data_IF_088178649851
#
_entry.id   IF_088178649851
#
_cell.length_a   1.000
_cell.length_b   1.000
_cell.length_c   1.000
_cell.angle_alpha   90.00
_cell.angle_beta   90.00
_cell.angle_gamma   90.00
#
_symmetry.space_group_name_H-M   'P 1'
#
loop_
_entity.id
_entity.type
_entity.pdbx_description
1 polymer ?
#
# COMPACT_ATOMS: atom_id res chain seq x y z
N UNK A 1 8.06 -4.96 0.52
CA UNK A 1 8.24 -4.37 1.11
C UNK A 1 7.62 -4.68 2.78
N UNK A 2 6.74 -5.09 2.52
CA UNK A 2 6.42 -5.56 3.63
C UNK A 2 7.20 -6.75 4.61
N UNK A 3 7.72 -7.53 4.10
CA UNK A 3 8.88 -8.22 4.39
C UNK A 3 9.90 -7.90 5.22
N UNK A 4 10.58 -6.24 5.06
CA UNK A 4 10.98 -5.81 5.71
C UNK A 4 11.01 -5.09 7.29
N UNK A 5 9.40 -5.69 7.90
CA UNK A 5 8.70 -5.63 9.03
C UNK A 5 8.81 -6.83 10.11
N UNK A 6 9.96 -8.04 9.18
CA UNK A 6 10.13 -9.71 9.71
C UNK A 6 9.06 -10.33 9.51
N UNK A 7 8.13 -10.07 8.62
CA UNK A 7 7.29 -11.20 7.99
C UNK A 7 7.98 -11.59 6.83
N UNK A 8 7.24 -12.71 6.79
CA UNK A 8 8.19 -13.91 5.60
C UNK A 8 7.70 -13.81 4.25
N UNK A 9 8.42 -13.73 3.62
CA UNK A 9 8.44 -13.30 2.35
C UNK A 9 7.47 -14.49 1.11
N UNK A 10 7.78 -15.56 1.26
CA UNK A 10 7.01 -16.51 0.46
C UNK A 10 5.64 -16.66 1.24
N UNK A 11 5.22 -17.01 2.60
CA UNK A 11 3.53 -16.73 3.02
C UNK A 11 3.16 -15.32 2.27
N UNK A 12 3.72 -13.91 2.61
CA UNK A 12 3.33 -12.73 1.47
C UNK A 12 2.99 -13.09 0.26
N UNK A 13 4.00 -13.46 -0.36
CA UNK A 13 3.65 -13.76 -1.84
C UNK A 13 2.20 -14.30 -2.18
N UNK A 14 2.47 -15.53 -1.48
CA UNK A 14 1.44 -16.44 -1.56
C UNK A 14 -0.14 -16.26 -1.21
N UNK A 15 -0.18 -15.19 -0.20
CA UNK A 15 -1.18 -14.97 0.32
C UNK A 15 -1.85 -13.67 -0.85
N UNK A 16 -0.86 -12.48 -0.62
CA UNK A 16 -1.24 -11.70 -1.76
C UNK A 16 -2.03 -12.20 -3.49
N UNK A 17 -1.05 -13.83 -3.55
CA UNK A 17 -1.52 -13.82 -5.17
C UNK A 17 -3.10 -14.50 -4.84
N UNK A 18 -3.20 -14.94 -3.41
CA UNK A 18 -4.43 -15.91 -3.84
C UNK A 18 -5.53 -14.77 -3.10
N UNK A 19 -5.15 -13.80 -2.26
CA UNK A 19 -6.03 -12.58 -2.56
C UNK A 19 -6.35 -11.75 -3.49
N UNK A 20 -5.69 -12.11 -4.41
CA UNK A 20 -5.67 -10.47 -5.95
C UNK A 20 -6.49 -11.84 -6.77
N UNK A 21 -6.31 -13.04 -6.75
CA UNK A 21 -6.66 -14.09 -7.49
C UNK A 21 -8.08 -14.09 -6.92
N UNK A 22 -8.51 -14.19 -5.94
CA UNK A 22 -10.12 -14.59 -5.58
C UNK A 22 -10.88 -12.79 -5.77
N UNK A 23 -9.89 -12.02 -5.29
CA UNK A 23 -11.14 -10.61 -5.51
C UNK A 23 -11.14 -10.44 -7.27
N UNK A 24 -10.25 -10.60 -7.94
CA UNK A 24 -10.07 -10.79 -9.52
C UNK A 24 -11.16 -11.16 -9.84
N UNK A 25 -11.55 -12.69 -9.50
CA UNK A 25 -12.33 -13.65 -10.26
C UNK A 25 -13.52 -12.93 -9.31
N UNK A 26 -14.02 -12.34 -8.35
CA UNK A 26 -15.36 -12.40 -8.06
C UNK A 26 -15.52 -11.15 -8.31
N UNK A 27 -14.83 -9.68 -8.95
CA UNK A 27 -15.04 -8.71 -9.94
C UNK A 27 -15.57 -9.58 -11.26
N UNK A 28 -14.74 -10.71 -11.42
CA UNK A 28 -15.27 -10.99 -13.51
C UNK A 28 -16.41 -11.63 -13.12
N UNK A 29 -17.26 -12.43 -11.98
CA UNK A 29 -17.70 -13.11 -12.26
C UNK A 29 -19.27 -12.36 -11.44
N UNK A 30 -18.85 -11.63 -10.79
CA UNK A 30 -20.12 -10.98 -9.76
C UNK A 30 -20.68 -9.50 -10.49
N UNK A 31 -19.64 -8.72 -10.68
CA UNK A 31 -19.56 -7.17 -11.33
C UNK A 31 -19.00 -7.21 -12.72
N UNK A 32 -19.02 -8.70 -13.40
CA UNK A 32 -18.97 -8.33 -14.83
C UNK A 32 -17.91 -7.53 -15.45
N UNK A 33 -16.73 -6.76 -14.22
CA UNK A 33 -16.46 -5.95 -15.40
C UNK A 33 -14.54 -6.53 -15.03
N UNK A 34 -14.33 -6.09 -16.23
CA UNK A 34 -12.84 -6.74 -16.62
C UNK A 34 -11.85 -5.76 -16.11
N UNK A 35 -11.82 -5.96 -14.41
CA UNK A 35 -11.08 -5.42 -13.66
C UNK A 35 -9.73 -6.11 -13.02
N UNK A 36 -8.67 -5.93 -12.90
CA UNK A 36 -7.91 -6.52 -11.98
C UNK A 36 -7.73 -5.62 -10.66
N UNK A 37 -7.87 -6.57 -9.68
CA UNK A 37 -8.05 -6.18 -7.95
C UNK A 37 -6.74 -6.41 -7.73
N UNK A 38 -5.42 -5.55 -7.72
CA UNK A 38 -3.99 -5.18 -7.20
C UNK A 38 -4.12 -4.58 -6.16
N UNK A 39 -3.31 -5.23 -5.32
CA UNK A 39 -2.64 -4.95 -3.97
C UNK A 39 -2.47 -3.18 -3.96
N UNK A 40 -2.92 -2.54 -2.81
CA UNK A 40 -2.50 -0.87 -3.07
C UNK A 40 -0.59 -1.08 -2.84
N UNK A 41 -0.23 -0.86 -3.41
CA UNK A 41 1.62 -0.60 -3.32
C UNK A 41 1.81 0.41 -1.81
N UNK A 42 1.48 1.60 -2.33
CA UNK A 42 1.41 3.10 -1.69
C UNK A 42 1.10 2.81 0.04
N UNK A 43 0.03 1.99 0.26
CA UNK A 43 -0.85 1.30 2.09
C UNK A 43 0.38 0.57 2.20
N UNK A 44 1.08 -0.30 1.88
CA UNK A 44 1.75 -1.13 2.29
C UNK A 44 3.15 -0.07 2.79
N UNK A 45 3.69 0.43 1.53
CA UNK A 45 5.08 1.49 2.28
C UNK A 45 4.46 2.17 3.08
N UNK A 46 3.55 2.56 3.66
CA UNK A 46 2.78 3.61 4.77
C UNK A 46 2.85 2.66 6.00
N UNK A 47 2.50 1.57 5.99
CA UNK A 47 2.22 0.02 6.59
C UNK A 47 3.83 -0.02 7.53
N UNK A 48 4.58 0.10 6.53
CA UNK A 48 5.56 -0.52 6.81
C UNK A 48 6.72 0.18 7.33
N UNK A 49 7.12 1.62 6.87
CA UNK A 49 8.30 2.35 7.11
C UNK A 49 7.31 3.45 7.73
N UNK A 50 6.16 3.96 8.20
CA UNK A 50 5.56 4.89 9.14
C UNK A 50 5.05 3.83 9.82
N UNK A 51 4.28 3.07 10.09
CA UNK A 51 3.34 2.24 11.19
C UNK A 51 4.95 1.71 11.82
N UNK A 52 5.26 0.47 11.22
CA UNK A 52 5.68 -0.73 11.57
C UNK A 52 7.36 -0.07 12.10
N UNK A 53 8.00 0.59 10.72
CA UNK A 53 9.28 0.93 11.17
C UNK A 53 10.05 2.08 11.74
N UNK A 54 8.28 2.95 11.64
CA UNK A 54 8.77 4.42 11.94
C UNK A 54 7.79 4.47 14.08
N UNK A 55 7.26 3.72 13.80
CA UNK A 55 6.75 4.11 15.45
C UNK A 55 6.96 2.98 16.17
N UNK A 56 7.55 1.80 15.93
CA UNK A 56 8.40 0.31 16.54
C UNK A 56 6.97 -0.36 17.02
N UNK A 57 5.77 -0.46 16.19
CA UNK A 57 4.67 -0.97 16.65
C UNK A 57 4.97 -2.66 16.14
N UNK A 58 4.79 -3.50 16.78
CA UNK A 58 4.76 -4.95 15.84
C UNK A 58 3.53 -4.98 14.98
N UNK A 59 4.13 -5.74 13.95
CA UNK A 59 3.44 -5.97 12.88
C UNK A 59 2.07 -6.60 13.09
N UNK A 60 1.49 -7.17 13.83
CA UNK A 60 0.94 -7.89 13.98
C UNK A 60 -0.50 -7.08 14.73
N UNK A 61 -0.16 -6.24 15.91
CA UNK A 61 -0.60 -5.12 15.70
C UNK A 61 -0.83 -3.93 14.97
N UNK A 62 -0.20 -4.06 13.95
CA UNK A 62 -0.52 -2.97 12.98
C UNK A 62 -1.32 -3.40 12.03
N UNK A 63 -1.14 -4.86 11.49
CA UNK A 63 -2.49 -5.61 10.79
C UNK A 63 -3.57 -5.69 11.97
N UNK A 64 -4.24 -5.65 12.86
CA UNK A 64 -5.10 -5.16 13.39
C UNK A 64 -5.75 -3.86 13.40
N UNK A 65 -4.97 -3.17 13.67
CA UNK A 65 -5.58 -1.38 13.10
C UNK A 65 -5.76 -1.45 11.52
N UNK A 66 -5.04 -2.14 10.97
CA UNK A 66 -5.61 -2.00 9.02
C UNK A 66 -7.03 -3.03 9.42
N UNK A 67 -6.99 -4.21 9.67
CA UNK A 67 -8.32 -4.86 9.86
C UNK A 67 -9.85 -4.03 10.16
N UNK A 68 -9.36 -3.60 11.78
CA UNK A 68 -10.23 -2.92 12.33
C UNK A 68 -10.78 -1.20 11.26
N UNK A 69 -9.74 -0.62 10.84
CA UNK A 69 -9.93 0.44 9.41
C UNK A 69 -10.99 -0.11 8.44
N UNK A 70 -10.42 -1.49 7.99
CA UNK A 70 -11.37 -1.73 6.99
C UNK A 70 -12.84 -2.32 7.41
N UNK A 71 -13.26 -2.83 8.57
CA UNK A 71 -14.31 -3.16 9.22
C UNK A 71 -14.99 -1.42 9.41
N UNK A 72 -14.48 -0.12 9.72
CA UNK A 72 -14.69 0.93 9.80
C UNK A 72 -15.34 1.87 8.36
N UNK A 73 -14.83 1.18 7.59
CA UNK A 73 -14.68 1.71 6.17
C UNK A 73 -15.79 1.15 5.44
N UNK A 74 -16.06 -0.22 5.83
CA UNK A 74 -17.34 -1.24 5.56
C UNK A 74 -18.70 -0.53 6.02
N UNK A 75 -18.30 0.26 7.45
CA UNK A 75 -19.67 0.45 7.96
C UNK A 75 -19.87 2.24 7.02
N UNK A 76 -18.52 2.77 7.16
CA UNK A 76 -18.88 3.79 6.33
C UNK A 76 -19.68 4.39 4.63
N UNK A 77 -19.37 3.24 4.55
CA UNK A 77 -19.79 2.56 2.58
C UNK A 77 -21.05 2.28 3.02
N UNK A 78 -21.41 1.41 4.30
CA UNK A 78 -23.13 1.08 4.35
C UNK A 78 -23.83 2.58 4.78
N UNK A 79 -23.30 3.24 5.60
CA UNK A 79 -24.32 4.28 6.07
C UNK A 79 -23.82 5.39 4.39
N UNK A 80 -22.99 5.45 3.67
CA UNK A 80 -23.30 6.40 2.47
C UNK A 80 -22.11 7.54 2.48
N UNK A 81 -22.24 7.92 3.40
CA UNK A 81 -20.72 8.78 4.17
C UNK A 81 -19.58 8.91 3.07
N UNK A 82 -19.12 8.16 2.72
CA UNK A 82 -17.95 7.79 1.74
C UNK A 82 -17.80 8.54 0.39
N UNK A 83 -19.04 9.13 -0.25
CA UNK A 83 -18.87 10.24 -1.46
C UNK A 83 -18.74 11.26 -0.80
N UNK A 84 -19.93 11.77 0.41
CA UNK A 84 -19.11 13.42 1.30
C UNK A 84 -17.90 13.59 1.46
N UNK A 85 -16.80 12.59 2.26
CA UNK A 85 -15.66 12.54 2.11
C UNK A 85 -14.83 12.73 0.82
N UNK A 86 -15.43 12.24 0.04
CA UNK A 86 -14.44 11.90 -1.79
C UNK A 86 -14.65 13.32 -2.09
N UNK A 87 -15.72 13.89 -2.10
CA UNK A 87 -15.64 15.01 -2.76
C UNK A 87 -15.42 16.31 -1.50
N UNK A 88 -15.16 16.27 -0.35
CA UNK A 88 -14.15 17.03 0.53
C UNK A 88 -13.14 17.29 0.00
N UNK A 89 -12.50 16.53 -0.33
CA UNK A 89 -10.71 16.47 -0.95
C UNK A 89 -10.83 17.22 -2.07
N UNK A 90 -9.76 18.12 -2.00
CA UNK A 90 -9.85 19.24 -3.67
C UNK A 90 -8.53 18.57 -4.60
N UNK A 91 -8.89 18.45 -6.02
CA UNK A 91 -8.24 17.78 -6.97
C UNK A 91 -6.96 18.08 -6.57
N UNK A 92 -6.74 18.98 -6.48
CA UNK A 92 -4.81 18.97 -6.13
C UNK A 92 -4.16 18.17 -5.38
N UNK A 93 -4.85 17.82 -4.11
CA UNK A 93 -4.59 17.15 -3.09
C UNK A 93 -4.71 15.03 -3.42
N UNK A 94 -5.65 15.39 -3.96
CA UNK A 94 -5.58 13.79 -5.18
C UNK A 94 -4.41 13.80 -6.41
N UNK A 95 -4.25 14.72 -6.81
CA UNK A 95 -3.32 14.34 -7.49
C UNK A 95 -2.11 14.51 -7.19
N UNK A 96 -1.57 15.76 -6.12
CA UNK A 96 -0.25 15.44 -5.55
C UNK A 96 0.22 13.73 -4.80
N UNK A 97 -0.95 13.04 -4.13
CA UNK A 97 -1.08 12.13 -3.76
C UNK A 97 -0.62 10.93 -4.83
N UNK A 98 -1.07 11.00 -6.00
CA UNK A 98 -0.71 9.88 -7.03
C UNK A 98 0.57 10.03 -7.46
N UNK A 99 1.21 11.44 -7.71
CA UNK A 99 2.51 11.54 -7.67
C UNK A 99 3.31 10.96 -7.20
N UNK A 100 3.10 11.55 -5.73
CA UNK A 100 3.83 10.87 -4.62
C UNK A 100 3.90 9.90 -4.50
N UNK A 101 2.82 8.75 -4.59
CA UNK A 101 2.85 7.36 -4.82
C UNK A 101 3.85 6.70 -5.64
N UNK A 102 3.59 7.25 -7.08
CA UNK A 102 4.67 6.96 -8.16
C UNK A 102 5.83 7.31 -8.02
N UNK A 103 6.44 8.44 -7.56
CA UNK A 103 7.47 9.15 -7.15
C UNK A 103 8.14 7.94 -6.13
N UNK A 104 7.55 7.87 -4.95
CA UNK A 104 7.67 6.68 -3.59
C UNK A 104 8.04 5.63 -4.29
N UNK A 105 7.27 4.98 -5.40
CA UNK A 105 7.36 3.57 -6.02
C UNK A 105 8.94 3.51 -7.00
N UNK A 106 9.28 4.27 -7.60
CA UNK A 106 10.19 4.57 -8.55
C UNK A 106 11.65 4.71 -7.59
N UNK A 107 11.14 5.54 -6.48
CA UNK A 107 12.62 5.33 -5.82
C UNK A 107 13.06 4.19 -5.48
N UNK A 108 11.99 3.45 -4.51
CA UNK A 108 12.16 1.71 -4.38
C UNK A 108 12.84 0.92 -5.42
N UNK A 109 12.29 1.40 -6.63
CA UNK A 109 12.87 0.41 -7.69
C UNK A 109 14.17 0.35 -7.81
N UNK A 110 14.75 1.72 -7.76
CA UNK A 110 15.86 2.42 -8.32
C UNK A 110 16.90 2.23 -7.32
N UNK A 111 16.34 1.91 -5.94
CA UNK A 111 17.07 1.49 -5.11
C UNK A 111 17.15 -0.21 -5.21
N UNK A 112 16.17 -1.27 -5.13
CA UNK A 112 16.28 -2.30 -6.16
C UNK A 112 17.22 -2.89 -7.05
N UNK A 113 17.57 -2.17 -7.95
CA UNK A 113 18.27 -1.93 -8.53
C UNK A 113 19.58 -1.85 -8.39
N UNK A 114 19.81 -1.21 -7.41
CA UNK A 114 21.13 -0.58 -7.31
C UNK A 114 21.60 0.59 -8.04
N UNK A 115 20.66 1.59 -8.63
CA UNK A 115 21.43 2.76 -9.18
C UNK A 115 20.95 3.57 -8.23
N UNK A 116 20.54 3.55 -7.15
CA UNK A 116 20.76 4.22 -5.59
C UNK A 116 20.70 3.75 -4.67
N UNK A 117 22.09 4.04 -4.02
CA UNK A 117 22.63 3.46 -2.81
C UNK A 117 22.75 4.58 -1.78
N UNK A 118 22.47 4.35 -0.47
CA UNK A 118 22.75 4.91 0.59
C UNK A 118 24.12 5.78 0.89
N UNK A 119 23.92 6.72 0.82
CA UNK A 119 25.13 7.78 0.98
C UNK A 119 25.53 8.66 1.94
N UNK A 120 25.95 8.53 3.08
CA UNK A 120 26.32 8.40 4.82
C UNK A 120 26.26 9.74 4.30
N UNK A 121 26.66 10.82 3.29
CA UNK A 121 27.22 11.97 3.32
C UNK A 121 26.14 12.90 2.59
N UNK A 122 24.89 12.48 1.72
CA UNK A 122 23.96 13.00 0.99
C UNK A 122 22.83 12.29 1.06
N UNK A 123 22.71 11.49 1.74
CA UNK A 123 21.81 10.41 2.05
C UNK A 123 21.68 9.09 1.07
N UNK A 124 21.76 9.80 -0.44
CA UNK A 124 21.43 9.00 -1.63
C UNK A 124 22.26 9.76 -2.58
N UNK A 125 23.15 8.51 -3.33
CA UNK A 125 24.10 8.53 -4.20
C UNK A 125 23.82 7.55 -5.33
N UNK A 126 24.72 7.62 -6.22
CA UNK A 126 24.89 6.48 -7.81
C UNK A 126 25.25 5.31 -6.99
N UNK A 127 24.66 4.18 -7.36
CA UNK A 127 25.50 3.23 -7.81
C UNK A 127 25.83 2.35 -8.60
N UNK A 128 27.25 1.70 -8.48
CA UNK A 128 27.96 1.28 -9.60
C UNK A 128 27.52 -0.10 -10.10
#
# INVERSE_FOLDING_TARGET
ILAATGMDKGALTTITCLVAAGATLLLALWANAPLMMAPGMGLNAFFTFSLVLGQDIPWQTALGVVFLSGVFFLILTWVGVREKIVRAIPQSLRISAAVGIGLFIAFIGLQGLGLIVKNDAVLVGLGE
#
